data_IF_533487016009
#
_entry.id   IF_533487016009
#
_cell.length_a   1.000
_cell.length_b   1.000
_cell.length_c   1.000
_cell.angle_alpha   90.00
_cell.angle_beta   90.00
_cell.angle_gamma   90.00
#
_symmetry.space_group_name_H-M   'P 1'
#
loop_
_entity.id
_entity.type
_entity.pdbx_description
1 polymer ?
#
# COMPACT_ATOMS: atom_id res chain seq x y z
N UNK A 1 62.99 -15.61 -38.92
CA UNK A 1 62.61 -14.94 -37.06
C UNK A 1 61.15 -14.50 -37.63
N UNK A 2 59.96 -14.97 -36.63
CA UNK A 2 58.87 -15.09 -36.30
C UNK A 2 58.50 -13.43 -36.06
N UNK A 3 57.73 -12.29 -35.98
CA UNK A 3 56.67 -11.35 -35.13
C UNK A 3 55.54 -11.69 -36.03
N UNK A 4 54.38 -12.24 -36.01
CA UNK A 4 53.16 -11.75 -35.28
C UNK A 4 52.17 -10.28 -35.57
N UNK A 5 50.81 -10.91 -36.77
CA UNK A 5 50.27 -9.77 -36.46
C UNK A 5 49.42 -9.53 -35.16
N UNK A 6 48.35 -7.69 -35.59
CA UNK A 6 47.69 -7.44 -34.52
C UNK A 6 46.78 -7.29 -35.52
N UNK A 7 45.45 -8.24 -34.56
CA UNK A 7 44.24 -7.97 -34.97
C UNK A 7 43.63 -6.97 -34.33
N UNK A 8 42.68 -6.17 -35.21
CA UNK A 8 41.95 -5.54 -34.52
C UNK A 8 40.95 -5.76 -34.02
N UNK A 9 40.53 -4.69 -33.07
CA UNK A 9 39.25 -4.99 -31.96
C UNK A 9 38.35 -4.03 -31.58
N UNK A 10 37.52 -3.56 -32.18
CA UNK A 10 36.55 -2.37 -31.88
C UNK A 10 35.14 -2.73 -31.15
N UNK A 11 35.54 -3.26 -29.91
CA UNK A 11 34.36 -3.48 -29.09
C UNK A 11 33.09 -2.77 -29.35
N UNK A 12 32.30 -3.83 -29.39
CA UNK A 12 30.67 -3.87 -29.61
C UNK A 12 30.34 -3.18 -28.06
N UNK A 13 29.73 -1.94 -28.19
CA UNK A 13 29.26 -1.24 -26.68
C UNK A 13 27.68 -1.98 -26.91
N UNK A 14 26.91 -2.60 -26.19
CA UNK A 14 25.51 -3.44 -26.28
C UNK A 14 25.05 -3.54 -24.94
N UNK A 15 23.86 -2.22 -25.09
CA UNK A 15 23.29 -2.93 -24.36
C UNK A 15 23.67 -2.81 -22.32
N UNK A 16 23.33 -1.87 -21.60
CA UNK A 16 23.03 -1.64 -20.08
C UNK A 16 21.55 -0.89 -20.24
N UNK A 17 20.25 -0.76 -20.33
CA UNK A 17 19.19 -0.52 -20.59
C UNK A 17 17.59 -0.78 -20.00
N UNK A 18 17.99 -1.86 -19.56
CA UNK A 18 16.37 -2.31 -19.37
C UNK A 18 16.47 -3.04 -17.74
N UNK A 19 17.53 -2.15 -16.98
CA UNK A 19 17.04 -2.83 -15.53
C UNK A 19 16.36 -1.97 -14.45
N UNK A 20 15.75 -0.77 -14.80
CA UNK A 20 15.39 0.28 -13.93
C UNK A 20 13.74 0.20 -13.89
N UNK A 21 13.31 -0.59 -14.84
CA UNK A 21 11.62 -0.45 -14.83
C UNK A 21 10.89 -1.77 -14.06
N UNK A 22 11.65 -3.01 -13.78
CA UNK A 22 11.22 -4.00 -13.40
C UNK A 22 11.36 -3.85 -11.80
N UNK A 23 11.68 -2.99 -11.11
CA UNK A 23 12.07 -2.77 -9.79
C UNK A 23 11.02 -2.32 -9.00
N UNK A 24 10.22 -1.14 -9.85
CA UNK A 24 9.09 -0.43 -9.20
C UNK A 24 8.23 -1.33 -9.10
N UNK A 25 7.50 -2.31 -10.02
CA UNK A 25 6.43 -3.44 -9.69
C UNK A 25 6.61 -4.17 -8.46
N UNK A 26 7.75 -4.88 -8.21
CA UNK A 26 8.35 -5.56 -7.27
C UNK A 26 7.92 -5.29 -6.11
N UNK A 27 7.75 -4.11 -5.23
CA UNK A 27 7.64 -3.63 -3.95
C UNK A 27 6.02 -3.97 -3.99
N UNK A 28 4.80 -3.64 -4.76
CA UNK A 28 3.75 -3.65 -4.62
C UNK A 28 3.00 -4.71 -3.59
N UNK A 29 2.96 -4.80 -2.77
CA UNK A 29 2.32 -6.18 -1.77
C UNK A 29 1.37 -6.97 -3.01
N UNK A 30 1.02 -8.55 -2.77
CA UNK A 30 0.28 -9.10 -3.38
C UNK A 30 -1.05 -8.58 -2.91
N UNK A 31 -1.49 -8.37 -1.62
CA UNK A 31 -2.32 -8.32 -1.02
C UNK A 31 -3.27 -7.01 -1.40
N UNK A 32 -2.85 -6.04 -1.46
CA UNK A 32 -3.57 -5.24 -2.14
C UNK A 32 -3.82 -5.49 -3.07
N UNK A 33 -3.31 -5.87 -4.01
CA UNK A 33 -3.99 -6.42 -5.60
C UNK A 33 -5.02 -7.26 -5.29
N UNK A 34 -5.39 -8.11 -4.26
CA UNK A 34 -6.10 -9.34 -4.15
C UNK A 34 -7.65 -8.29 -3.60
N UNK A 35 -8.52 -9.58 -3.76
CA UNK A 35 -9.70 -8.87 -3.50
C UNK A 35 -9.44 -8.87 -1.89
N UNK A 36 -10.54 -7.19 -1.18
CA UNK A 36 -10.18 -6.69 -0.07
C UNK A 36 -10.58 -7.53 0.87
N UNK A 37 -12.44 -8.15 0.67
CA UNK A 37 -12.28 -9.50 2.12
C UNK A 37 -11.99 -10.53 2.18
N UNK A 38 -10.28 -10.46 1.72
CA UNK A 38 -8.80 -11.42 2.37
C UNK A 38 -8.33 -11.24 3.42
N UNK A 39 -8.82 -9.67 3.97
CA UNK A 39 -7.84 -9.69 5.16
C UNK A 39 -9.00 -9.73 6.56
N UNK A 40 -8.32 -9.54 7.75
CA UNK A 40 -9.15 -9.58 9.01
C UNK A 40 -10.15 -8.46 8.71
N UNK A 41 -11.36 -7.97 9.08
CA UNK A 41 -12.05 -7.40 9.07
C UNK A 41 -12.36 -6.62 10.64
N UNK A 42 -11.95 -5.67 10.46
CA UNK A 42 -12.21 -5.01 11.98
C UNK A 42 -12.32 -3.36 11.90
N UNK A 43 -13.87 -3.96 12.59
CA UNK A 43 -15.07 -2.30 11.95
C UNK A 43 -15.43 -2.14 10.45
N UNK A 44 -14.99 -1.10 9.88
CA UNK A 44 -15.06 -0.61 8.67
C UNK A 44 -13.52 -1.20 7.74
N UNK A 45 -12.88 -1.41 8.27
CA UNK A 45 -11.27 -1.89 7.30
C UNK A 45 -10.63 -3.43 7.05
N UNK A 46 -10.42 -3.41 6.74
CA UNK A 46 -9.47 -4.72 6.24
C UNK A 46 -7.79 -4.80 6.83
N UNK A 47 -7.66 -5.65 7.18
CA UNK A 47 -6.21 -5.04 7.87
C UNK A 47 -5.33 -6.88 7.52
N UNK A 48 -4.70 -6.51 7.31
CA UNK A 48 -3.42 -7.62 6.53
C UNK A 48 -1.98 -7.70 6.97
N UNK A 49 -1.23 -8.21 7.09
CA UNK A 49 0.07 -8.55 7.43
C UNK A 49 0.53 -9.88 6.72
N UNK A 50 1.78 -10.40 6.28
CA UNK A 50 2.16 -11.76 5.45
C UNK A 50 2.34 -12.49 7.22
N UNK A 51 3.18 -12.03 8.36
CA UNK A 51 3.31 -12.95 8.95
C UNK A 51 1.94 -12.80 10.19
N UNK A 52 1.13 -13.73 10.57
CA UNK A 52 0.25 -13.98 11.52
C UNK A 52 0.58 -13.33 13.04
N UNK A 53 1.70 -13.47 13.42
CA UNK A 53 1.66 -12.79 14.76
C UNK A 53 1.29 -11.15 14.96
N UNK A 54 2.46 -10.78 13.79
CA UNK A 54 1.57 -9.19 13.50
C UNK A 54 0.83 -8.86 12.56
N UNK A 55 0.45 -9.59 11.85
CA UNK A 55 -1.17 -9.30 11.71
C UNK A 55 -2.29 -9.34 13.32
N UNK A 56 -2.25 -10.06 14.05
CA UNK A 56 -3.13 -10.24 15.01
C UNK A 56 -2.10 -9.27 16.50
N UNK A 57 -0.75 -8.44 16.13
CA UNK A 57 -0.63 -6.73 17.03
C UNK A 57 -1.23 -6.22 15.53
N UNK A 58 -1.34 -6.16 14.70
CA UNK A 58 -2.19 -4.88 13.91
C UNK A 58 -3.50 -4.82 14.33
N UNK A 59 -4.16 -6.09 14.61
CA UNK A 59 -5.62 -5.96 14.77
C UNK A 59 -5.51 -5.59 16.39
N UNK A 60 -4.87 -6.01 17.09
CA UNK A 60 -5.35 -5.48 18.58
C UNK A 60 -5.11 -4.44 18.55
N UNK A 61 -4.37 -3.94 18.47
CA UNK A 61 -3.71 -2.05 17.97
C UNK A 61 -4.56 -1.22 17.43
N UNK A 62 -5.13 -1.60 15.96
CA UNK A 62 -6.51 -0.99 15.76
C UNK A 62 -7.44 -0.99 16.90
N UNK A 63 -8.05 -2.10 16.87
CA UNK A 63 -9.32 -2.35 17.73
C UNK A 63 -9.35 -1.66 18.87
N UNK A 64 -8.10 -1.66 19.83
CA UNK A 64 -8.27 -1.26 21.19
C UNK A 64 -7.93 0.37 20.81
N UNK A 65 -7.53 1.02 20.14
CA UNK A 65 -7.12 2.00 19.75
C UNK A 65 -6.14 3.17 20.72
N UNK A 66 -4.87 2.29 20.45
CA UNK A 66 -3.76 2.74 21.55
C UNK A 66 -3.29 3.32 20.75
N UNK A 67 -3.67 4.77 21.99
CA UNK A 67 -2.29 5.82 21.52
C UNK A 67 -0.83 5.73 21.57
N UNK A 68 0.16 6.02 20.50
CA UNK A 68 1.13 5.91 20.33
C UNK A 68 1.90 4.79 19.84
N UNK A 69 0.40 4.19 19.39
CA UNK A 69 1.09 2.59 18.52
C UNK A 69 1.99 2.75 17.26
N UNK A 70 2.99 2.05 17.32
CA UNK A 70 3.67 1.69 16.49
C UNK A 70 3.29 0.32 15.61
N UNK A 71 2.61 0.00 14.52
CA UNK A 71 2.14 -0.76 13.58
C UNK A 71 3.29 -1.30 12.98
N UNK A 72 3.29 -2.80 13.19
CA UNK A 72 4.56 -3.53 12.55
C UNK A 72 5.03 -3.55 10.92
N UNK A 73 6.03 -3.08 10.43
CA UNK A 73 6.43 -3.41 9.03
C UNK A 73 5.80 -4.28 8.39
N UNK A 74 5.08 -3.95 7.00
CA UNK A 74 4.23 -4.99 6.34
C UNK A 74 3.04 -4.99 6.86
N UNK A 75 2.29 -4.18 7.31
CA UNK A 75 1.04 -3.73 8.13
C UNK A 75 0.16 -2.96 6.78
N UNK A 76 -0.62 -3.42 6.27
CA UNK A 76 -1.78 -3.29 5.23
C UNK A 76 -3.08 -2.97 6.08
N UNK A 77 -3.54 -1.69 5.51
CA UNK A 77 -5.00 -1.29 5.76
C UNK A 77 -5.63 -0.98 4.82
N UNK A 78 -6.89 -1.40 4.17
CA UNK A 78 -7.83 -0.84 3.40
C UNK A 78 -9.34 -0.88 3.69
N UNK A 79 -9.45 0.62 3.79
CA UNK A 79 -11.15 0.91 4.04
C UNK A 79 -11.89 0.76 2.87
N UNK A 80 -11.61 0.88 1.81
CA UNK A 80 -12.34 0.39 0.19
C UNK A 80 -11.09 -0.03 -0.77
N UNK A 81 -11.77 -0.68 -1.67
CA UNK A 81 -10.91 -1.75 -2.76
C UNK A 81 -9.92 -0.17 -3.53
N UNK A 82 -9.94 0.75 -3.97
CA UNK A 82 -9.30 1.53 -4.54
C UNK A 82 -8.24 2.37 -3.88
N UNK A 83 -7.69 1.87 -2.02
CA UNK A 83 -7.06 2.60 -1.19
C UNK A 83 -6.57 1.80 -0.60
N UNK A 84 -5.21 1.80 -0.24
CA UNK A 84 -4.43 1.02 0.75
C UNK A 84 -3.32 1.74 1.29
N UNK A 85 -3.01 1.44 2.20
CA UNK A 85 -1.81 2.16 3.25
C UNK A 85 -1.22 0.99 3.92
N UNK A 86 0.33 1.15 3.42
CA UNK A 86 1.61 -0.23 3.51
C UNK A 86 2.09 0.48 4.80
N UNK A 87 2.55 -0.11 5.81
CA UNK A 87 3.58 0.40 7.13
C UNK A 87 4.86 -0.06 6.51
N UNK A 88 6.00 0.30 6.04
CA UNK A 88 7.36 0.52 5.33
C UNK A 88 8.04 1.01 7.09
N UNK A 89 9.48 1.32 6.23
CA UNK A 89 10.09 1.52 7.53
C UNK A 89 10.15 2.98 7.45
N UNK A 90 10.20 3.67 8.87
CA UNK A 90 9.66 5.24 8.93
C UNK A 90 11.03 5.88 8.06
N UNK A 91 12.39 5.10 8.00
CA UNK A 91 13.57 5.88 7.13
C UNK A 91 12.38 5.93 6.08
N UNK A 92 11.48 5.09 5.09
CA UNK A 92 11.72 5.40 3.69
C UNK A 92 10.49 6.05 3.61
N UNK A 93 9.28 6.53 4.64
CA UNK A 93 9.01 7.20 4.48
C UNK A 93 8.10 8.75 5.90
N UNK A 94 9.11 9.02 5.85
CA UNK A 94 9.65 10.00 7.22
C UNK A 94 8.69 11.01 8.00
N UNK A 95 7.56 11.36 6.75
CA UNK A 95 6.51 12.65 6.64
C UNK A 95 5.40 11.76 7.38
N UNK A 96 5.52 10.17 7.51
CA UNK A 96 3.89 9.67 7.73
C UNK A 96 4.75 8.42 8.36
N UNK A 97 5.49 8.41 9.15
CA UNK A 97 5.96 7.31 9.70
C UNK A 97 5.85 6.35 9.59
N UNK A 98 6.69 6.29 7.92
CA UNK A 98 7.02 4.86 7.69
C UNK A 98 5.45 4.50 6.90
N UNK A 99 4.12 5.33 6.63
CA UNK A 99 3.01 4.69 6.11
C UNK A 99 3.14 5.04 4.53
N UNK A 100 3.42 4.14 3.71
CA UNK A 100 2.96 4.29 1.66
C UNK A 100 1.55 3.98 1.68
N UNK A 101 0.98 5.38 1.17
CA UNK A 101 -0.14 5.09 0.41
C UNK A 101 0.14 4.82 -1.16
N UNK A 102 -1.26 4.37 -1.34
CA UNK A 102 -1.67 4.06 -2.96
C UNK A 102 -3.42 4.18 -3.16
N UNK A 103 -3.07 5.01 -4.37
CA UNK A 103 -4.64 5.28 -4.93
C UNK A 103 -4.23 4.16 -6.02
N UNK A 104 -5.46 2.90 -6.37
CA UNK A 104 -5.74 2.02 -7.09
C UNK A 104 -6.69 2.23 -7.94
N UNK A 105 -6.48 1.51 -9.65
CA UNK A 105 -7.69 1.04 -10.15
C UNK A 105 -7.69 -0.38 -10.24
N UNK A 106 -9.26 0.05 -9.40
CA UNK A 106 -9.14 -1.93 -9.55
C UNK A 106 -10.58 -2.03 -10.55
N UNK A 107 -10.56 -3.35 -11.28
CA UNK A 107 -11.07 -3.91 -12.02
C UNK A 107 -11.65 -5.35 -11.50
N UNK A 108 -12.73 -6.03 -12.77
CA UNK A 108 -12.47 -7.76 -12.37
C UNK A 108 -10.95 -8.41 -13.24
N UNK A 109 -10.45 -7.71 -13.96
CA UNK A 109 -9.21 -8.41 -14.26
C UNK A 109 -8.21 -8.07 -13.58
N UNK A 110 -7.95 -7.30 -12.72
CA UNK A 110 -7.08 -6.91 -11.51
C UNK A 110 -7.10 -5.44 -10.91
N UNK A 111 -5.75 -4.89 -10.53
CA UNK A 111 -5.38 -4.12 -9.58
C UNK A 111 -4.48 -3.15 -10.51
N UNK A 112 -4.58 -2.14 -10.70
CA UNK A 112 -3.37 -1.31 -11.24
C UNK A 112 -3.00 -0.22 -10.08
N UNK A 113 -1.68 0.71 -9.80
CA UNK A 113 -1.68 1.43 -9.00
C UNK A 113 -1.19 2.73 -9.96
N UNK A 114 -2.09 3.51 -9.69
CA UNK A 114 -2.63 5.09 -10.21
C UNK A 114 -1.48 5.58 -9.79
N UNK A 115 -1.44 6.27 -8.54
CA UNK A 115 -0.17 6.50 -7.50
C UNK A 115 -0.30 5.72 -6.62
N UNK A 116 1.22 6.24 -5.83
CA UNK A 116 1.86 5.67 -4.46
C UNK A 116 2.35 6.92 -3.26
N UNK A 117 3.10 5.96 -2.52
CA UNK A 117 3.60 7.60 -1.58
C UNK A 117 2.70 9.04 -1.48
N UNK A 118 3.34 10.00 -1.50
CA UNK A 118 2.81 11.40 -1.31
C UNK A 118 1.96 11.72 -2.28
N UNK A 119 2.01 10.99 -3.73
CA UNK A 119 1.57 11.53 -4.73
C UNK A 119 -0.12 10.80 -4.51
N UNK A 120 -0.12 9.64 -3.97
CA UNK A 120 -1.09 9.17 -3.53
C UNK A 120 -2.88 10.03 -3.00
N UNK A 121 -3.23 9.84 -3.91
CA UNK A 121 -4.27 10.87 -4.12
C UNK A 121 -5.87 10.64 -4.32
N UNK A 122 -7.12 11.22 -3.72
CA UNK A 122 -8.41 10.93 -4.30
C UNK A 122 -9.30 12.55 -4.76
N UNK A 123 -10.30 12.53 -4.80
CA UNK A 123 -10.83 14.02 -4.90
C UNK A 123 -11.10 14.76 -3.85
N UNK A 124 -10.88 14.26 -2.88
CA UNK A 124 -10.60 15.10 -1.56
C UNK A 124 -9.22 15.61 -1.31
N UNK A 125 -8.34 15.01 -2.08
CA UNK A 125 -6.34 15.52 -1.92
C UNK A 125 -5.62 14.22 -2.01
N UNK A 126 -4.47 14.55 -0.95
CA UNK A 126 -3.48 13.91 -1.03
C UNK A 126 -4.04 12.78 0.29
N UNK A 127 -3.75 11.21 0.04
CA UNK A 127 -3.53 10.34 1.12
C UNK A 127 -3.41 10.92 2.44
N UNK A 128 -1.73 11.00 2.32
CA UNK A 128 -1.75 12.14 3.49
C UNK A 128 -1.96 13.27 4.11
N UNK A 129 -2.39 14.08 3.38
CA UNK A 129 -3.71 15.41 3.92
C UNK A 129 -4.42 15.03 5.01
N UNK A 130 -5.12 13.63 4.34
CA UNK A 130 -6.42 13.01 5.33
C UNK A 130 -5.71 12.68 6.66
N UNK A 131 -4.71 11.69 6.40
CA UNK A 131 -4.03 11.30 7.66
C UNK A 131 -3.18 12.01 8.74
N UNK A 132 -3.13 13.21 8.30
CA UNK A 132 -1.28 14.02 8.99
C UNK A 132 -1.91 14.26 10.26
N UNK A 133 -3.40 14.49 10.60
CA UNK A 133 -3.66 14.88 11.94
C UNK A 133 -3.33 13.59 12.84
N UNK A 134 -3.52 12.53 12.61
CA UNK A 134 -3.66 11.19 13.25
C UNK A 134 -2.00 10.87 13.68
N UNK A 135 -1.57 11.85 14.33
CA UNK A 135 -0.21 11.37 14.80
C UNK A 135 0.02 10.36 15.51
N UNK A 136 -1.22 10.61 16.94
CA UNK A 136 -1.45 9.84 18.14
C UNK A 136 -1.48 8.75 17.49
N UNK A 137 -2.45 8.75 16.69
CA UNK A 137 -2.45 6.52 16.07
C UNK A 137 -1.78 6.57 14.77
N UNK A 138 -0.44 6.60 14.60
CA UNK A 138 0.45 6.50 14.26
C UNK A 138 -0.52 6.41 12.63
N UNK A 139 -0.70 7.74 12.20
CA UNK A 139 -1.37 7.84 11.01
C UNK A 139 -2.34 7.00 10.69
N UNK A 140 -2.79 6.34 11.32
CA UNK A 140 -3.93 5.43 11.00
C UNK A 140 -5.30 5.73 11.40
N UNK A 141 -6.07 6.29 10.88
CA UNK A 141 -7.33 6.68 10.88
C UNK A 141 -8.72 5.74 10.73
N UNK A 142 -9.64 5.88 12.11
CA UNK A 142 -10.35 4.97 13.03
C UNK A 142 -11.38 5.83 13.49
N UNK A 143 -11.81 7.01 13.04
CA UNK A 143 -12.60 7.64 13.87
C UNK A 143 -12.13 8.07 15.46
N UNK A 144 -10.73 8.37 15.33
CA UNK A 144 -10.12 8.32 16.42
C UNK A 144 -9.84 10.28 16.33
N UNK A 145 -9.52 10.63 17.53
CA UNK A 145 -8.78 12.50 17.54
C UNK A 145 -7.72 12.51 16.14
N UNK A 146 -8.01 13.96 15.55
CA UNK A 146 -6.86 14.28 14.57
C UNK A 146 -7.25 13.90 13.61
N UNK A 147 -8.28 12.54 12.96
CA UNK A 147 -8.59 12.46 11.47
C UNK A 147 -9.47 13.10 10.86
N UNK A 148 -9.50 13.65 9.20
CA UNK A 148 -10.50 14.56 8.56
C UNK A 148 -11.81 13.42 8.53
N UNK A 149 -12.82 14.16 8.53
CA UNK A 149 -14.29 13.21 8.49
C UNK A 149 -13.96 12.61 6.97
N UNK A 150 -14.31 10.99 7.14
CA UNK A 150 -14.60 10.53 6.01
C UNK A 150 -16.18 11.02 5.28
N UNK A 151 -16.22 11.59 3.67
CA UNK A 151 -17.75 11.49 3.14
C UNK A 151 -18.54 10.32 3.60
N UNK A 152 -17.78 9.35 4.23
CA UNK A 152 -18.90 7.72 3.16
C UNK A 152 -19.48 7.64 4.47
N UNK A 153 -20.69 7.54 4.58
CA UNK A 153 -21.67 6.47 5.42
C UNK A 153 -21.02 4.90 5.93
N UNK A 154 -21.02 4.09 7.20
CA UNK A 154 -20.53 3.17 7.38
C UNK A 154 -21.19 1.81 6.33
N UNK A 155 -22.74 2.44 5.88
CA UNK A 155 -23.59 1.85 5.11
C UNK A 155 -22.84 1.42 3.45
N UNK A 156 -22.18 2.88 2.96
CA UNK A 156 -22.10 3.12 1.72
C UNK A 156 -20.19 1.91 1.59
N UNK A 157 -19.49 2.26 2.92
CA UNK A 157 -18.66 1.57 2.57
C UNK A 157 -18.35 0.18 2.93
N UNK A 158 -19.53 -0.44 3.44
CA UNK A 158 -19.94 -1.92 3.17
C UNK A 158 -20.42 -2.25 2.16
N UNK A 159 -21.28 -1.32 1.23
CA UNK A 159 -22.00 -1.29 0.01
C UNK A 159 -20.18 -1.58 -0.85
N UNK A 160 -19.91 -0.39 -0.69
CA UNK A 160 -18.28 -0.46 -1.72
C UNK A 160 -17.43 -1.54 -1.72
N UNK A 161 -17.28 -2.20 -0.15
CA UNK A 161 -16.37 -3.42 0.40
C UNK A 161 -17.04 -4.26 -0.79
N UNK A 162 -18.37 -4.89 -0.29
CA UNK A 162 -19.31 -5.73 -0.91
C UNK A 162 -19.74 -5.55 -2.77
N UNK A 163 -18.69 -4.97 -3.39
CA UNK A 163 -18.75 -4.44 -4.24
C UNK A 163 -17.34 -4.36 -5.33
N UNK A 164 -16.38 -4.81 -4.25
CA UNK A 164 -14.95 -5.15 -5.27
C UNK A 164 -15.07 -6.24 -6.31
N UNK A 165 -14.86 -5.72 -7.67
CA UNK A 165 -14.60 -6.64 -8.68
C UNK A 165 -13.98 -7.91 -8.39
N UNK A 166 -12.87 -8.08 -7.58
CA UNK A 166 -12.01 -9.17 -7.97
C UNK A 166 -12.37 -10.29 -6.55
N UNK A 167 -13.62 -9.85 -5.82
CA UNK A 167 -14.03 -10.64 -4.57
C UNK A 167 -15.03 -11.20 -5.63
N UNK A 168 -14.38 -12.58 -5.76
CA UNK A 168 -15.67 -13.31 -6.63
C UNK A 168 -17.51 -13.74 -6.17
N UNK A 169 -17.79 -14.31 -6.70
CA UNK A 169 -19.09 -14.18 -6.43
C UNK A 169 -19.65 -15.33 -5.40
N UNK A 170 -19.11 -15.79 -4.71
CA UNK A 170 -18.87 -17.16 -3.45
C UNK A 170 -18.56 -16.08 -2.14
N UNK A 171 -19.63 -15.19 -1.86
CA UNK A 171 -19.38 -14.45 -0.88
C UNK A 171 -20.79 -14.95 0.34
#
# INVERSE_FOLDING_TARGET
MLHIGRVAATAAVTLLLSSVFAAQSADVPPEILACIANGTKVRHTFIQHPDPAKLKEAVRLYESRVENADYPEGTIFRMIPGEAMVKRSKAAFPQSNGWEYFALGVTPQGTTVRARGMEANNPLGTCQSCHAGATKSDYVCGGGPGCAAVPLTEERIGQIQANDPRCGTNR
#
